data_IF_528375811416
#
_entry.id   IF_528375811416
#
_cell.length_a   1.000
_cell.length_b   1.000
_cell.length_c   1.000
_cell.angle_alpha   90.00
_cell.angle_beta   90.00
_cell.angle_gamma   90.00
#
_symmetry.space_group_name_H-M   'P 1'
#
loop_
_entity.id
_entity.type
_entity.pdbx_description
1 polymer ?
#
# COMPACT_ATOMS: atom_id res chain seq x y z
N UNK A 1 6.29 -28.74 32.52
CA UNK A 1 5.54 -27.67 33.03
C UNK A 1 6.01 -26.16 33.35
N UNK A 2 7.44 -25.41 33.38
CA UNK A 2 8.03 -24.71 33.16
C UNK A 2 8.52 -24.06 32.11
N UNK A 3 8.48 -25.04 31.21
CA UNK A 3 9.58 -24.48 29.72
C UNK A 3 8.70 -24.75 29.11
N UNK A 4 7.27 -24.95 28.91
CA UNK A 4 5.84 -24.44 27.85
C UNK A 4 6.22 -23.41 28.42
N UNK A 5 5.14 -23.08 29.71
CA UNK A 5 4.78 -21.19 30.42
C UNK A 5 5.85 -20.61 30.03
N UNK A 6 7.47 -20.73 29.76
CA UNK A 6 8.25 -19.42 29.30
C UNK A 6 8.45 -19.39 27.78
N UNK A 7 7.93 -20.36 27.44
CA UNK A 7 7.62 -20.39 25.79
C UNK A 7 6.13 -19.69 25.36
N UNK A 8 5.38 -19.73 26.01
CA UNK A 8 4.21 -18.90 26.03
C UNK A 8 4.31 -17.83 26.55
N UNK A 9 4.74 -17.08 27.60
CA UNK A 9 4.85 -15.55 28.09
C UNK A 9 5.50 -15.23 26.80
N UNK A 10 6.48 -15.91 26.42
CA UNK A 10 7.88 -15.16 25.53
C UNK A 10 6.94 -15.00 23.77
N UNK A 11 6.01 -15.70 23.52
CA UNK A 11 5.03 -15.62 22.79
C UNK A 11 4.04 -14.72 22.79
N UNK A 12 3.64 -14.50 24.20
CA UNK A 12 2.67 -13.54 24.63
C UNK A 12 3.74 -12.20 24.59
N UNK A 13 4.79 -11.97 24.96
CA UNK A 13 5.52 -10.87 25.08
C UNK A 13 5.98 -10.49 23.49
N UNK A 14 6.06 -11.18 22.21
CA UNK A 14 6.42 -10.74 21.04
C UNK A 14 5.35 -10.34 20.08
N UNK A 15 4.07 -10.79 20.87
CA UNK A 15 2.72 -10.38 20.08
C UNK A 15 2.15 -9.11 21.05
N UNK A 16 2.11 -8.78 22.48
CA UNK A 16 2.30 -7.81 23.03
C UNK A 16 3.16 -6.79 22.24
N UNK A 17 4.46 -6.99 21.87
CA UNK A 17 5.48 -5.98 21.75
C UNK A 17 5.07 -5.36 20.07
N UNK A 18 4.55 -6.26 19.05
CA UNK A 18 4.29 -6.04 18.17
C UNK A 18 2.73 -5.42 17.93
N UNK A 19 2.21 -5.23 18.84
CA UNK A 19 0.76 -4.52 19.41
C UNK A 19 1.24 -3.04 19.46
N UNK A 20 1.94 -3.12 20.74
CA UNK A 20 2.45 -1.62 20.87
C UNK A 20 3.67 -0.91 19.95
N UNK A 21 4.12 -1.42 18.80
CA UNK A 21 4.70 -0.85 18.06
C UNK A 21 3.96 -0.16 16.73
N UNK A 22 2.95 -0.69 16.42
CA UNK A 22 1.87 -0.20 15.09
C UNK A 22 1.27 1.04 15.93
N UNK A 23 1.27 1.18 17.41
CA UNK A 23 0.25 2.85 17.36
C UNK A 23 1.10 3.68 17.83
N UNK A 24 2.59 3.83 17.95
CA UNK A 24 3.39 4.94 17.84
C UNK A 24 4.26 4.71 16.90
N UNK A 25 4.20 4.37 15.55
CA UNK A 25 4.87 5.08 14.57
C UNK A 25 4.74 6.33 14.45
N UNK A 26 6.17 6.96 14.51
CA UNK A 26 6.30 8.64 13.77
C UNK A 26 5.01 8.29 12.26
N UNK A 27 4.67 9.85 12.23
CA UNK A 27 4.25 9.91 10.55
C UNK A 27 5.17 9.56 9.33
N UNK A 28 6.68 9.61 9.94
CA UNK A 28 7.50 9.16 8.15
C UNK A 28 7.50 7.69 8.44
N UNK A 29 6.74 6.81 9.25
CA UNK A 29 6.85 5.61 9.02
C UNK A 29 5.93 5.15 8.63
N UNK A 30 4.47 6.30 8.68
CA UNK A 30 3.64 5.16 8.13
C UNK A 30 3.55 5.45 6.26
N UNK A 31 2.79 4.60 6.23
CA UNK A 31 2.05 4.44 4.34
C UNK A 31 0.34 4.24 4.62
N UNK A 32 -0.26 5.18 3.59
CA UNK A 32 -1.36 5.01 3.52
C UNK A 32 -1.31 4.55 2.50
N UNK A 33 -1.77 3.38 1.78
CA UNK A 33 -1.49 2.98 0.18
C UNK A 33 -2.97 2.07 -0.23
N UNK A 34 -3.22 3.04 -1.14
CA UNK A 34 -4.70 1.95 -2.21
C UNK A 34 -3.94 0.63 -2.80
N UNK A 35 -4.71 -0.33 -2.76
CA UNK A 35 -4.62 -1.38 -3.64
C UNK A 35 -5.61 -1.55 -4.09
N UNK A 36 -5.28 -1.74 -5.75
CA UNK A 36 -6.49 -1.19 -7.10
C UNK A 36 -5.83 -2.37 -8.02
N UNK A 37 -6.83 -3.13 -8.81
CA UNK A 37 -6.52 -3.96 -9.69
C UNK A 37 -7.83 -3.69 -10.63
N UNK A 38 -7.79 -4.83 -11.86
CA UNK A 38 -8.69 -4.91 -12.18
C UNK A 38 -9.31 -6.35 -11.42
N UNK A 39 -10.61 -6.79 -12.00
CA UNK A 39 -11.67 -8.14 -11.27
C UNK A 39 -10.61 -9.35 -11.46
N UNK A 40 -10.91 -9.86 -10.91
CA UNK A 40 -10.03 -11.32 -10.47
C UNK A 40 -8.01 -11.09 -10.57
N UNK A 41 -7.48 -9.98 -11.02
CA UNK A 41 -6.37 -9.78 -10.78
C UNK A 41 -5.31 -10.40 -9.64
N UNK A 42 -6.31 -10.94 -8.58
CA UNK A 42 -5.31 -11.53 -7.75
C UNK A 42 -5.71 -11.05 -6.18
N UNK A 43 -6.24 -9.25 -6.16
CA UNK A 43 -6.34 -8.02 -5.07
C UNK A 43 -6.59 -8.80 -3.75
N UNK A 44 -7.68 -9.40 -3.69
CA UNK A 44 -7.94 -10.10 -2.31
C UNK A 44 -6.86 -10.97 -1.70
N UNK A 45 -6.11 -11.83 -2.87
CA UNK A 45 -5.22 -13.00 -2.15
C UNK A 45 -4.01 -12.47 -1.82
N UNK A 46 -3.68 -11.30 -2.79
CA UNK A 46 -2.79 -10.37 -2.38
C UNK A 46 -2.72 -9.86 -1.05
N UNK A 47 -3.66 -9.45 -0.40
CA UNK A 47 -3.84 -8.55 0.90
C UNK A 47 -4.06 -9.88 1.56
N UNK A 48 -4.52 -10.72 1.55
CA UNK A 48 -4.54 -11.58 2.81
C UNK A 48 -2.87 -12.17 2.92
N UNK A 49 -2.00 -12.39 1.39
CA UNK A 49 -0.80 -12.52 2.01
C UNK A 49 0.27 -11.42 2.56
N UNK A 50 -0.22 -10.12 2.58
CA UNK A 50 0.70 -9.63 2.81
C UNK A 50 0.29 -9.49 4.63
N UNK A 51 -0.87 -9.67 4.46
CA UNK A 51 -1.50 -9.58 6.13
C UNK A 51 -0.86 -10.99 6.95
N UNK A 52 -0.77 -12.17 5.61
CA UNK A 52 0.29 -13.10 6.67
C UNK A 52 1.60 -12.90 7.10
N UNK A 53 2.24 -12.51 5.96
CA UNK A 53 3.78 -12.15 5.92
C UNK A 53 3.81 -10.51 7.48
N UNK A 54 3.14 -10.10 7.35
CA UNK A 54 3.17 -8.98 8.54
C UNK A 54 2.85 -9.67 9.69
N UNK A 55 2.34 -10.92 9.80
CA UNK A 55 2.14 -11.55 11.28
C UNK A 55 0.45 -11.51 11.93
N UNK A 56 0.10 -10.45 11.03
CA UNK A 56 -1.53 -10.22 11.78
C UNK A 56 -2.56 -11.03 11.60
N UNK A 57 -2.09 -12.05 10.81
CA UNK A 57 -3.16 -13.09 10.24
C UNK A 57 -1.88 -14.42 10.72
N UNK A 58 -2.45 -15.62 11.64
CA UNK A 58 -2.05 -16.54 11.88
C UNK A 58 -2.48 -18.04 10.57
N UNK A 59 -3.20 -17.42 9.84
CA UNK A 59 -3.93 -18.34 8.58
C UNK A 59 -3.99 -17.97 7.75
N UNK A 60 -3.81 -18.08 6.39
CA UNK A 60 -3.90 -17.52 5.28
C UNK A 60 -5.50 -17.89 4.69
N UNK A 61 -6.28 -17.02 4.72
CA UNK A 61 -7.77 -16.97 3.94
C UNK A 61 -7.68 -17.47 2.31
N UNK A 62 -8.72 -18.04 1.94
CA UNK A 62 -8.90 -18.20 0.55
C UNK A 62 -10.32 -18.07 0.38
N UNK A 63 -10.12 -17.34 -0.86
CA UNK A 63 -11.07 -16.69 -1.91
C UNK A 63 -12.25 -17.66 -2.17
N UNK A 64 -11.30 -18.58 -2.25
CA UNK A 64 -12.78 -19.94 -3.24
C UNK A 64 -13.70 -20.42 -2.02
N UNK A 65 -13.14 -20.48 -0.65
CA UNK A 65 -14.07 -20.70 0.18
C UNK A 65 -14.35 -20.03 1.45
N UNK A 66 -14.28 -18.57 0.80
CA UNK A 66 -15.11 -17.48 1.23
C UNK A 66 -14.46 -17.14 2.84
N UNK A 67 -13.37 -17.39 3.41
CA UNK A 67 -12.46 -17.56 4.43
C UNK A 67 -11.69 -16.28 4.81
N UNK A 68 -12.20 -15.27 3.75
CA UNK A 68 -10.55 -14.37 3.48
C UNK A 68 -11.32 -13.29 4.66
N UNK A 69 -10.22 -12.27 5.66
CA UNK A 69 -11.22 -11.56 5.94
C UNK A 69 -11.55 -10.30 5.49
N UNK A 70 -11.02 -9.76 4.11
CA UNK A 70 -11.03 -8.49 3.79
C UNK A 70 -12.76 -8.62 3.16
N UNK A 71 -13.01 -9.85 2.89
CA UNK A 71 -14.53 -10.01 2.60
C UNK A 71 -15.65 -9.63 3.66
N UNK A 72 -16.10 -8.82 3.77
CA UNK A 72 -17.15 -8.72 5.26
C UNK A 72 -18.26 -9.04 4.89
N UNK A 73 -19.06 -8.79 3.12
CA UNK A 73 -20.29 -9.00 3.18
C UNK A 73 -20.38 -10.63 2.81
N UNK A 74 -21.51 -10.83 3.01
CA UNK A 74 -22.35 -12.20 2.94
C UNK A 74 -22.21 -12.11 0.78
N UNK A 75 -22.43 -11.26 0.05
CA UNK A 75 -22.29 -10.89 -1.22
C UNK A 75 -20.93 -10.83 -1.96
N UNK A 76 -20.01 -10.06 -0.82
CA UNK A 76 -18.91 -9.91 -1.28
C UNK A 76 -18.12 -12.02 -1.35
N UNK A 77 -18.24 -12.54 -0.34
CA UNK A 77 -18.08 -13.73 -0.30
C UNK A 77 -18.73 -15.30 -1.13
N UNK A 78 -19.97 -14.74 -1.58
CA UNK A 78 -20.81 -15.52 -2.08
C UNK A 78 -19.81 -15.40 -3.92
N UNK A 79 -19.88 -13.91 -4.16
CA UNK A 79 -19.28 -13.61 -5.85
C UNK A 79 -17.99 -13.36 -5.66
N UNK A 80 -17.08 -13.44 -4.89
CA UNK A 80 -15.43 -13.26 -4.68
C UNK A 80 -15.47 -12.13 -5.34
N UNK A 81 -15.94 -11.21 -5.07
CA UNK A 81 -15.58 -9.65 -5.31
C UNK A 81 -15.73 -8.64 -4.00
N UNK A 82 -14.73 -7.56 -4.30
CA UNK A 82 -14.79 -6.79 -3.22
C UNK A 82 -16.18 -6.16 -3.48
N UNK A 83 -16.72 -5.22 -2.76
CA UNK A 83 -18.31 -4.55 -3.08
C UNK A 83 -17.65 -3.25 -2.23
N UNK A 84 -17.09 -3.37 -0.43
CA UNK A 84 -16.94 -2.27 -0.39
C UNK A 84 -15.32 -2.41 0.18
N UNK A 85 -14.91 -1.10 0.15
CA UNK A 85 -13.07 -0.82 0.42
C UNK A 85 -13.19 -1.37 1.75
N UNK A 86 -11.89 -2.53 2.07
CA UNK A 86 -11.61 -2.64 3.33
C UNK A 86 -10.40 -1.78 3.89
N UNK A 87 -10.33 -1.16 5.20
CA UNK A 87 -9.42 -0.98 5.67
C UNK A 87 -8.34 -1.71 6.64
N UNK A 88 -7.09 -1.88 6.46
CA UNK A 88 -6.34 -2.79 7.35
C UNK A 88 -4.92 -1.90 7.76
N UNK A 89 -4.44 -2.17 8.93
CA UNK A 89 -3.80 -1.59 9.33
C UNK A 89 -2.72 -2.63 9.86
N UNK A 90 -1.39 -3.23 9.17
CA UNK A 90 -0.08 -3.75 9.37
C UNK A 90 0.88 -3.38 9.60
N UNK A 91 1.90 -4.07 10.32
CA UNK A 91 3.11 -4.00 10.82
C UNK A 91 3.67 -4.12 9.83
N UNK A 92 5.12 -3.36 9.35
CA UNK A 92 6.20 -4.31 8.66
C UNK A 92 7.16 -3.47 9.34
N UNK A 93 8.24 -4.19 9.49
CA UNK A 93 9.66 -3.89 10.38
C UNK A 93 9.23 -2.27 10.88
N UNK A 94 10.06 -1.76 11.30
CA UNK A 94 9.57 0.16 11.44
C UNK A 94 8.37 0.51 11.18
N UNK A 95 7.47 0.11 10.01
CA UNK A 95 6.27 0.96 9.68
C UNK A 95 5.20 0.72 9.98
N UNK A 96 3.86 1.38 9.94
CA UNK A 96 3.03 1.23 9.94
C UNK A 96 2.50 1.52 8.55
N UNK A 97 1.70 0.26 7.39
CA UNK A 97 1.16 -0.06 6.37
C UNK A 97 -0.47 0.24 6.69
N UNK A 98 -1.06 1.28 6.59
CA UNK A 98 -2.37 0.96 6.36
C UNK A 98 -3.13 0.60 4.83
N UNK A 99 -3.42 -0.25 4.89
CA UNK A 99 -3.99 -0.82 3.44
C UNK A 99 -5.49 0.05 3.09
N UNK A 100 -5.57 0.14 1.77
CA UNK A 100 -7.38 0.42 1.64
C UNK A 100 -7.74 -0.33 0.53
N UNK A 101 -8.12 -1.35 0.73
CA UNK A 101 -8.54 -2.59 -0.20
C UNK A 101 -10.05 -1.87 -1.13
N UNK A 102 -9.46 -1.43 -2.28
CA UNK A 102 -10.57 -0.43 -3.17
C UNK A 102 -11.66 -1.83 -3.88
N UNK A 103 -12.14 -1.59 -4.24
CA UNK A 103 -13.41 -2.41 -5.37
C UNK A 103 -12.93 -2.19 -6.68
N UNK A 104 -12.86 -3.71 -7.08
CA UNK A 104 -12.59 -3.94 -8.47
C UNK A 104 -13.44 -3.37 -9.37
N UNK A 105 -14.41 -3.30 -9.14
CA UNK A 105 -15.75 -3.21 -10.27
C UNK A 105 -16.06 -1.74 -10.57
N UNK A 106 -16.38 -1.89 -12.26
CA UNK A 106 -16.37 -0.23 -12.57
C UNK A 106 -17.74 0.66 -11.82
N UNK A 107 -18.89 -0.42 -11.52
CA UNK A 107 -19.74 0.15 -10.82
C UNK A 107 -19.75 0.87 -9.96
N UNK A 108 -18.56 0.47 -8.66
CA UNK A 108 -17.93 1.56 -7.77
C UNK A 108 -17.23 2.24 -7.62
N UNK A 109 -17.24 3.25 -8.72
CA UNK A 109 -15.93 4.15 -8.98
C UNK A 109 -15.87 4.93 -8.61
N UNK A 110 -17.39 5.43 -7.90
CA UNK A 110 -17.36 6.72 -6.62
C UNK A 110 -16.94 6.10 -5.42
N UNK A 111 -16.64 4.78 -5.29
CA UNK A 111 -15.98 4.51 -3.79
C UNK A 111 -14.73 4.84 -3.83
N UNK A 112 -13.91 4.01 -5.11
CA UNK A 112 -12.68 4.21 -5.40
C UNK A 112 -12.39 5.79 -5.64
N UNK A 113 -12.79 6.41 -6.15
CA UNK A 113 -12.94 8.03 -6.13
C UNK A 113 -12.57 8.69 -4.51
N UNK A 114 -13.21 8.30 -3.66
CA UNK A 114 -13.29 8.76 -2.56
C UNK A 114 -12.26 8.24 -1.89
N UNK A 115 -11.67 6.73 -1.64
CA UNK A 115 -10.73 6.45 -1.30
C UNK A 115 -9.34 7.02 -1.88
N UNK A 116 -8.89 7.24 -3.11
CA UNK A 116 -7.91 7.88 -3.70
C UNK A 116 -7.56 9.05 -3.17
N UNK A 117 -9.06 9.65 -2.80
CA UNK A 117 -8.23 11.11 -2.17
C UNK A 117 -7.50 11.39 -1.02
N UNK A 118 -7.66 9.69 -0.14
CA UNK A 118 -7.11 10.20 1.37
C UNK A 118 -5.74 8.97 1.21
N UNK A 119 -5.18 8.70 -0.04
CA UNK A 119 -3.93 7.70 0.09
C UNK A 119 -3.33 8.64 -0.10
N UNK A 120 -1.78 7.92 0.26
CA UNK A 120 -0.30 8.67 0.34
C UNK A 120 -0.11 7.97 -1.45
N UNK A 121 -0.12 6.84 -1.71
CA UNK A 121 0.26 6.25 -2.83
C UNK A 121 -0.82 4.90 -3.29
N UNK A 122 -0.01 4.38 -4.34
CA UNK A 122 -0.81 3.42 -5.21
C UNK A 122 0.40 1.79 -4.99
N UNK A 123 -0.87 0.48 -4.81
CA UNK A 123 -0.17 -0.90 -5.56
C UNK A 123 -1.41 -0.99 -5.99
N UNK A 124 -0.63 -1.13 -8.02
CA UNK A 124 -1.26 -1.55 -8.84
C UNK A 124 -1.31 -2.82 -8.86
N UNK A 125 -2.03 -4.06 -9.01
CA UNK A 125 -1.95 -5.39 -9.18
C UNK A 125 -2.49 -5.81 -10.79
N UNK A 126 -1.22 -5.97 -11.41
CA UNK A 126 -1.89 -6.90 -12.70
C UNK A 126 -1.79 -8.35 -13.17
N UNK A 127 -2.67 -9.12 -13.64
CA UNK A 127 -3.03 -10.57 -13.90
C UNK A 127 -1.86 -10.62 -15.08
N UNK A 128 -0.55 -11.33 -14.65
CA UNK A 128 0.36 -11.74 -15.38
C UNK A 128 0.27 -11.99 -16.44
N UNK A 129 -1.23 -13.38 -17.53
CA UNK A 129 -1.26 -13.12 -18.47
C UNK A 129 -2.15 -12.23 -19.45
N UNK A 130 -2.68 -11.20 -18.41
CA UNK A 130 -3.82 -9.97 -19.09
C UNK A 130 -3.16 -8.63 -19.08
N UNK A 131 -1.97 -8.38 -18.48
CA UNK A 131 -1.28 -6.80 -18.34
C UNK A 131 -2.06 -6.13 -18.42
N UNK A 132 -2.18 -4.60 -18.15
CA UNK A 132 -2.71 -3.92 -18.46
C UNK A 132 -4.25 -3.49 -19.09
N UNK A 133 -5.24 -3.69 -18.17
CA UNK A 133 -6.67 -4.01 -18.77
C UNK A 133 -7.69 -2.81 -18.29
N UNK A 134 -8.75 -2.78 -19.36
CA UNK A 134 -9.92 -1.46 -19.06
C UNK A 134 -9.88 -0.53 -17.34
N UNK A 135 -9.82 -1.63 -16.71
CA UNK A 135 -10.73 -0.89 -14.96
C UNK A 135 -8.93 -0.48 -14.33
N UNK A 136 -7.98 -1.07 -14.93
CA UNK A 136 -6.74 -0.77 -14.58
C UNK A 136 -6.41 0.41 -15.16
N UNK A 137 -6.44 0.86 -16.78
CA UNK A 137 -6.82 2.02 -16.85
C UNK A 137 -7.87 3.25 -16.52
N UNK A 138 -8.95 2.73 -16.10
CA UNK A 138 -9.95 4.05 -15.34
C UNK A 138 -9.89 4.27 -14.09
N UNK A 139 -8.85 3.35 -12.90
CA UNK A 139 -8.57 3.64 -11.93
C UNK A 139 -7.11 4.75 -11.91
N UNK A 140 -6.23 4.30 -12.84
CA UNK A 140 -5.46 4.53 -13.32
C UNK A 140 -5.32 6.56 -13.61
N UNK A 141 -6.60 6.54 -14.51
CA UNK A 141 -6.93 8.02 -14.62
C UNK A 141 -7.75 8.58 -13.54
N UNK A 142 -7.95 7.70 -12.44
CA UNK A 142 -8.48 8.72 -11.61
C UNK A 142 -6.76 8.83 -9.91
N UNK A 143 -6.10 8.09 -9.95
CA UNK A 143 -4.97 8.22 -9.20
C UNK A 143 -4.25 9.37 -10.17
N UNK A 144 -4.38 9.29 -11.07
CA UNK A 144 -3.02 10.37 -11.97
C UNK A 144 -3.84 11.93 -11.80
N UNK A 145 -5.25 11.99 -11.28
CA UNK A 145 -5.73 13.40 -11.07
C UNK A 145 -5.08 13.90 -9.41
N UNK A 146 -4.54 13.18 -8.92
CA UNK A 146 -4.40 13.16 -7.16
C UNK A 146 -2.82 12.91 -7.43
N UNK A 147 -2.44 13.08 -8.68
CA UNK A 147 -0.72 13.14 -8.48
C UNK A 147 0.32 11.75 -8.09
N UNK A 148 -0.54 10.55 -7.37
CA UNK A 148 0.30 9.40 -6.41
C UNK A 148 1.36 8.25 -6.78
N UNK A 149 2.08 8.44 -6.43
CA UNK A 149 3.01 7.74 -6.93
C UNK A 149 2.42 6.18 -6.63
N UNK A 150 3.26 4.85 -7.35
CA UNK A 150 2.39 4.46 -7.92
C UNK A 150 3.75 3.17 -7.53
N UNK A 151 3.36 1.66 -7.03
CA UNK A 151 3.83 0.41 -7.63
C UNK A 151 3.23 -0.17 -8.40
N UNK A 152 3.82 -1.20 -9.18
CA UNK A 152 2.85 -2.33 -9.97
C UNK A 152 3.76 -3.59 -9.47
N UNK A 153 2.71 -4.47 -9.24
CA UNK A 153 2.35 -6.01 -9.21
C UNK A 153 2.26 -6.44 -10.07
N UNK A 154 2.97 -7.43 -11.32
CA UNK A 154 2.33 -8.45 -11.98
C UNK A 154 2.14 -9.38 -11.25
N UNK A 155 0.94 -10.15 -11.18
CA UNK A 155 0.76 -11.32 -10.25
C UNK A 155 0.35 -12.72 -11.14
N UNK A 156 0.17 -13.67 -10.23
CA UNK A 156 -0.43 -14.83 -11.14
C UNK A 156 0.47 -15.32 -12.24
N UNK A 157 2.30 -14.94 -11.91
CA UNK A 157 3.32 -15.60 -12.91
C UNK A 157 3.28 -16.72 -12.68
N UNK A 158 2.73 -17.90 -11.89
CA UNK A 158 2.65 -19.28 -11.95
C UNK A 158 0.69 -19.65 -13.03
N UNK A 159 0.92 -18.69 -13.81
CA UNK A 159 -0.58 -19.58 -15.04
C UNK A 159 0.70 -19.85 -16.11
N UNK A 160 0.26 -20.85 -16.77
CA UNK A 160 1.15 -21.09 -18.10
C UNK A 160 0.87 -20.14 -19.26
N UNK A 161 -0.39 -19.06 -19.10
CA UNK A 161 0.01 -17.99 -20.31
C UNK A 161 0.43 -16.73 -19.45
N UNK A 162 1.08 -17.08 -18.50
CA UNK A 162 1.41 -15.52 -17.27
C UNK A 162 2.90 -15.25 -18.51
N UNK A 163 3.26 -13.76 -19.01
CA UNK A 163 4.12 -13.03 -19.78
C UNK A 163 4.33 -11.86 -19.00
N UNK A 164 5.74 -11.51 -18.80
CA UNK A 164 6.65 -10.55 -17.46
C UNK A 164 6.40 -9.82 -18.79
N UNK A 165 7.38 -9.83 -19.55
CA UNK A 165 7.33 -8.97 -20.71
C UNK A 165 6.89 -8.19 -21.42
N UNK A 166 5.58 -8.88 -21.79
CA UNK A 166 4.26 -8.35 -22.51
C UNK A 166 3.47 -7.61 -21.16
N UNK A 167 3.38 -7.94 -19.92
CA UNK A 167 3.02 -6.80 -18.57
C UNK A 167 3.57 -5.66 -18.92
N UNK A 168 5.16 -6.10 -18.80
CA UNK A 168 6.36 -4.42 -18.71
C UNK A 168 5.28 -3.47 -20.42
N UNK A 169 5.51 -4.12 -21.50
CA UNK A 169 5.38 -3.57 -22.77
C UNK A 169 3.72 -3.08 -22.43
N UNK A 170 2.66 -3.80 -22.08
CA UNK A 170 1.35 -2.67 -21.46
C UNK A 170 0.93 -2.26 -21.00
N UNK A 171 1.89 -2.01 -19.78
CA UNK A 171 2.52 -0.49 -19.00
C UNK A 171 2.83 0.39 -19.40
N UNK A 172 3.70 0.23 -20.23
CA UNK A 172 4.63 1.55 -20.91
C UNK A 172 3.14 1.85 -22.41
N UNK A 173 3.00 1.13 -23.07
CA UNK A 173 2.14 1.19 -24.35
C UNK A 173 0.84 1.82 -23.88
N UNK A 174 -0.18 1.81 -22.88
CA UNK A 174 -1.37 1.97 -22.40
C UNK A 174 -0.95 2.91 -21.46
N UNK A 175 -0.36 3.13 -20.74
CA UNK A 175 -0.07 4.25 -19.07
C UNK A 175 0.71 5.35 -19.81
N UNK A 176 1.54 5.40 -20.55
CA UNK A 176 2.75 5.95 -20.72
C UNK A 176 3.77 6.37 -20.45
N UNK A 177 4.17 5.17 -18.95
CA UNK A 177 5.19 5.27 -17.80
C UNK A 177 5.96 4.30 -18.21
N UNK A 178 7.68 4.75 -18.39
CA UNK A 178 8.39 3.72 -18.22
C UNK A 178 8.22 2.51 -17.40
N UNK A 179 8.53 1.37 -17.39
CA UNK A 179 8.08 0.48 -16.27
C UNK A 179 9.94 0.23 -16.21
N UNK A 180 10.09 0.04 -14.55
CA UNK A 180 11.57 -0.60 -13.97
C UNK A 180 11.13 -1.42 -12.91
N UNK A 181 11.69 -3.02 -14.02
CA UNK A 181 11.81 -3.88 -13.22
C UNK A 181 12.45 -4.48 -12.26
N UNK A 182 11.93 -4.42 -10.95
CA UNK A 182 12.92 -4.69 -9.68
C UNK A 182 12.70 -6.10 -8.49
N UNK A 183 11.83 -6.58 -9.11
CA UNK A 183 11.69 -8.04 -9.11
C UNK A 183 11.07 -8.82 -10.40
N UNK A 184 11.93 -9.77 -10.75
CA UNK A 184 11.53 -10.16 -12.39
C UNK A 184 11.49 -11.81 -11.91
N UNK A 185 10.58 -12.50 -12.59
CA UNK A 185 10.59 -13.95 -12.59
C UNK A 185 11.93 -14.39 -13.36
N UNK A 186 12.01 -16.08 -13.02
CA UNK A 186 13.24 -16.54 -13.92
C UNK A 186 12.79 -17.68 -14.20
N UNK A 187 12.80 -18.61 -15.63
CA UNK A 187 11.78 -19.60 -15.68
C UNK A 187 12.78 -20.56 -16.54
N UNK A 188 13.28 -21.89 -16.26
CA UNK A 188 13.75 -22.73 -17.25
C UNK A 188 12.98 -23.22 -18.20
N UNK A 189 13.26 -23.32 -19.75
CA UNK A 189 12.19 -23.80 -20.80
C UNK A 189 11.10 -22.92 -20.59
N UNK A 190 10.25 -23.41 -20.02
CA UNK A 190 8.58 -22.73 -20.00
C UNK A 190 8.07 -22.53 -18.61
N UNK A 191 8.75 -23.57 -17.60
CA UNK A 191 8.01 -23.27 -15.95
C UNK A 191 9.01 -22.55 -15.57
N UNK A 192 8.19 -21.78 -14.56
CA UNK A 192 8.88 -20.48 -13.82
C UNK A 192 9.06 -21.42 -12.27
N UNK A 193 10.56 -20.93 -12.40
CA UNK A 193 11.46 -21.70 -11.20
C UNK A 193 11.34 -21.01 -10.08
N UNK A 194 10.91 -19.50 -10.27
CA UNK A 194 11.33 -18.40 -9.09
C UNK A 194 11.44 -17.49 -9.49
N UNK A 195 11.58 -16.50 -8.32
CA UNK A 195 11.89 -15.10 -8.88
C UNK A 195 13.39 -14.19 -8.28
N UNK A 196 13.50 -13.32 -9.17
CA UNK A 196 14.88 -12.57 -8.81
C UNK A 196 15.09 -11.26 -8.23
N UNK A 197 14.94 -11.07 -7.04
CA UNK A 197 15.08 -9.73 -6.75
C UNK A 197 16.61 -8.45 -6.74
N UNK A 198 16.41 -7.49 -8.09
CA UNK A 198 17.50 -7.24 -8.59
C UNK A 198 18.31 -6.33 -7.43
N UNK A 199 17.50 -5.76 -6.75
CA UNK A 199 17.87 -4.57 -5.81
C UNK A 199 18.63 -5.43 -4.57
N UNK A 200 18.29 -6.59 -3.96
CA UNK A 200 18.77 -7.13 -3.09
C UNK A 200 19.81 -8.47 -3.04
N UNK A 201 19.87 -9.07 -4.58
CA UNK A 201 20.89 -9.85 -4.85
C UNK A 201 20.09 -11.05 -4.28
N UNK A 202 18.80 -11.09 -4.70
CA UNK A 202 18.49 -12.78 -3.80
C UNK A 202 17.14 -13.31 -4.72
N UNK A 203 17.62 -14.48 -4.75
CA UNK A 203 16.52 -15.41 -5.88
C UNK A 203 15.81 -15.91 -4.72
N UNK A 204 14.44 -16.72 -5.08
CA UNK A 204 13.39 -17.26 -4.39
C UNK A 204 13.12 -18.44 -5.15
N UNK A 205 13.46 -19.91 -4.54
CA UNK A 205 12.90 -20.51 -5.68
C UNK A 205 11.92 -21.24 -5.22
N UNK A 206 10.98 -21.52 -6.33
CA UNK A 206 9.87 -22.73 -6.09
C UNK A 206 9.50 -24.00 -5.65
N UNK A 207 9.41 -23.98 -4.68
CA UNK A 207 9.60 -25.63 -4.31
C UNK A 207 8.55 -26.59 -4.15
N UNK A 208 7.97 -27.32 -4.69
CA UNK A 208 6.98 -28.41 -3.89
C UNK A 208 6.70 -28.73 -2.90
N UNK A 209 5.71 -28.29 -1.83
CA UNK A 209 5.47 -28.73 -0.71
C UNK A 209 6.39 -28.15 0.08
N UNK A 210 7.50 -26.99 0.08
CA UNK A 210 8.20 -26.06 1.45
C UNK A 210 7.83 -24.85 1.62
N UNK A 211 7.99 -24.07 2.32
CA UNK A 211 8.26 -22.95 2.10
C UNK A 211 9.36 -22.20 1.69
N UNK A 212 9.41 -21.67 0.76
CA UNK A 212 10.10 -21.29 -0.22
C UNK A 212 10.74 -19.69 0.53
N UNK A 213 12.00 -19.67 0.71
CA UNK A 213 13.28 -18.86 1.07
C UNK A 213 13.34 -17.97 0.05
N UNK A 214 14.08 -16.79 0.33
CA UNK A 214 15.03 -15.65 -0.26
C UNK A 214 16.21 -16.46 -0.05
N UNK A 215 16.89 -16.17 -0.71
CA UNK A 215 18.56 -16.98 -0.64
C UNK A 215 19.60 -15.83 -1.89
N UNK A 216 20.31 -15.56 -0.88
CA UNK A 216 21.60 -15.24 -1.90
C UNK A 216 22.18 -15.81 -2.96
N UNK A 217 22.38 -14.96 -4.29
CA UNK A 217 22.62 -15.34 -5.44
C UNK A 217 23.91 -15.77 -5.95
N UNK A 218 24.42 -17.38 -5.42
CA UNK A 218 25.93 -17.45 -5.93
C UNK A 218 26.45 -16.62 -7.22
N UNK A 219 27.80 -16.52 -7.57
CA UNK A 219 28.47 -15.62 -8.73
C UNK A 219 29.05 -16.95 -9.43
N UNK A 220 28.53 -18.34 -8.91
CA UNK A 220 28.26 -19.39 -10.43
C UNK A 220 27.23 -19.90 -10.92
N UNK A 221 26.00 -19.99 -10.08
CA UNK A 221 24.64 -19.90 -10.51
C UNK A 221 23.93 -19.63 -12.06
N UNK A 222 23.39 -20.10 -12.17
CA UNK A 222 22.68 -19.79 -13.75
C UNK A 222 21.69 -18.26 -13.44
N UNK A 223 21.32 -18.55 -12.04
CA UNK A 223 20.34 -17.34 -11.68
C UNK A 223 21.69 -16.30 -11.70
N UNK A 224 22.63 -15.75 -11.81
CA UNK A 224 22.96 -14.86 -11.21
C UNK A 224 23.36 -14.12 -12.95
N UNK A 225 23.79 -14.33 -14.16
CA UNK A 225 23.58 -14.60 -15.56
C UNK A 225 22.34 -13.90 -15.53
N UNK A 226 20.91 -14.39 -15.29
CA UNK A 226 19.88 -13.48 -15.26
C UNK A 226 19.57 -12.31 -14.57
N UNK A 227 20.10 -12.35 -13.08
CA UNK A 227 20.53 -11.32 -12.20
C UNK A 227 21.25 -9.95 -12.56
N UNK A 228 22.43 -10.50 -13.02
CA UNK A 228 23.95 -9.63 -14.19
C UNK A 228 22.62 -8.64 -15.17
N UNK A 229 22.37 -9.31 -16.04
CA UNK A 229 21.62 -8.90 -17.36
C UNK A 229 20.41 -7.85 -16.67
N UNK A 230 19.48 -8.25 -15.94
CA UNK A 230 18.55 -7.58 -15.59
C UNK A 230 19.05 -6.75 -14.73
N UNK A 231 19.47 -6.39 -13.60
CA UNK A 231 20.46 -5.32 -12.59
C UNK A 231 21.12 -4.30 -13.78
N UNK A 232 21.63 -4.59 -14.78
CA UNK A 232 22.44 -3.99 -15.91
C UNK A 232 21.00 -2.76 -16.53
N UNK A 233 19.65 -3.91 -16.72
CA UNK A 233 18.76 -3.48 -17.45
C UNK A 233 18.39 -2.53 -16.42
N UNK A 234 18.00 -2.35 -15.30
CA UNK A 234 17.93 -1.45 -14.48
C UNK A 234 18.31 -0.45 -13.98
N UNK A 235 19.52 -0.32 -14.17
CA UNK A 235 20.10 0.51 -14.33
C UNK A 235 20.49 1.43 -15.17
N UNK A 236 20.77 1.06 -16.51
CA UNK A 236 19.96 2.00 -17.53
C UNK A 236 18.86 2.45 -17.51
N UNK A 237 17.78 2.03 -17.22
CA UNK A 237 16.40 2.11 -16.97
C UNK A 237 16.11 3.65 -15.70
N UNK A 238 17.31 3.48 -15.26
CA UNK A 238 17.46 4.27 -13.58
C UNK A 238 17.92 5.77 -14.17
N UNK A 239 19.24 5.41 -15.00
CA UNK A 239 19.74 6.80 -15.86
C UNK A 239 19.12 7.16 -16.55
N UNK A 240 17.94 6.54 -17.55
CA UNK A 240 17.68 7.52 -18.07
C UNK A 240 16.25 8.07 -17.50
N UNK A 241 15.96 7.39 -16.22
CA UNK A 241 14.76 8.72 -15.40
C UNK A 241 14.99 8.97 -14.19
N UNK A 242 16.58 9.39 -13.88
CA UNK A 242 16.84 9.89 -12.74
C UNK A 242 18.21 10.68 -13.26
N UNK A 243 18.17 11.98 -13.27
CA UNK A 243 19.38 12.72 -13.59
C UNK A 243 20.38 12.53 -12.91
N UNK A 244 20.22 12.37 -11.34
CA UNK A 244 20.93 12.48 -10.23
C UNK A 244 21.47 10.98 -10.63
N UNK A 245 20.87 9.86 -10.84
CA UNK A 245 21.40 8.73 -10.84
C UNK A 245 22.15 8.74 -11.95
N UNK A 246 21.76 8.90 -13.03
CA UNK A 246 22.47 9.08 -14.04
C UNK A 246 24.59 9.92 -14.11
N UNK A 247 24.49 10.96 -13.14
CA UNK A 247 25.66 11.41 -12.93
C UNK A 247 26.59 10.55 -11.81
N UNK A 248 25.71 10.39 -11.12
CA UNK A 248 26.29 9.35 -10.04
C UNK A 248 27.09 8.23 -10.63
N UNK A 249 26.18 7.56 -11.74
CA UNK A 249 26.48 6.40 -12.01
C UNK A 249 27.78 6.04 -13.25
N UNK A 250 27.99 7.40 -13.66
CA UNK A 250 28.87 7.85 -14.33
C UNK A 250 30.41 7.93 -13.97
N UNK A 251 29.91 9.37 -12.78
CA UNK A 251 31.22 9.51 -12.28
C UNK A 251 31.75 8.92 -11.11
N UNK A 252 30.96 8.33 -10.48
CA UNK A 252 31.27 7.14 -8.92
C UNK A 252 31.55 6.05 -9.54
N UNK A 253 30.40 5.46 -10.94
CA UNK A 253 30.76 3.70 -10.70
C UNK A 253 31.34 3.55 -12.26
N UNK A 254 31.78 4.54 -12.93
CA UNK A 254 31.93 4.63 -14.49
C UNK A 254 31.39 3.71 -15.74
N UNK A 255 29.96 3.61 -15.12
CA UNK A 255 28.99 2.75 -15.82
C UNK A 255 29.28 1.42 -15.21
N UNK A 256 29.88 0.96 -14.62
CA UNK A 256 29.94 -0.38 -13.82
C UNK A 256 28.86 -0.69 -12.70
N UNK A 257 28.08 -1.19 -13.93
CA UNK A 257 26.62 -1.65 -12.72
C UNK A 257 26.84 -2.70 -11.45
N UNK A 258 27.47 -3.69 -11.80
CA UNK A 258 28.42 -4.42 -10.66
C UNK A 258 28.54 -3.83 -9.30
N UNK A 259 29.26 -3.04 -9.54
CA UNK A 259 29.55 -2.01 -8.53
C UNK A 259 28.65 -0.37 -7.95
N UNK A 260 27.71 -0.69 -8.36
CA UNK A 260 26.62 0.22 -7.85
C UNK A 260 25.65 -0.40 -6.42
N UNK A 261 26.12 0.33 -5.16
CA UNK A 261 25.31 -0.24 -4.35
C UNK A 261 24.06 -0.14 -4.50
N UNK A 262 23.48 -0.90 -3.35
CA UNK A 262 21.96 -1.11 -3.19
C UNK A 262 21.42 -0.06 -2.42
N UNK A 263 22.15 0.86 -1.55
CA UNK A 263 21.39 2.47 -1.44
C UNK A 263 21.10 3.49 -2.09
N UNK A 264 22.23 3.24 -3.11
CA UNK A 264 22.52 4.22 -4.71
C UNK A 264 21.11 4.01 -5.02
N UNK A 265 20.71 2.36 -5.41
CA UNK A 265 19.82 1.88 -6.44
C UNK A 265 18.40 2.25 -5.83
N UNK A 266 18.26 2.20 -4.24
CA UNK A 266 16.98 2.38 -3.42
C UNK A 266 16.66 3.73 -3.50
N UNK A 267 17.61 5.14 -3.48
CA UNK A 267 17.32 6.26 -3.24
C UNK A 267 16.63 6.83 -4.68
N UNK A 268 17.43 6.10 -5.64
CA UNK A 268 17.14 6.49 -7.34
C UNK A 268 15.54 6.00 -7.35
N UNK A 269 15.14 5.09 -7.42
CA UNK A 269 14.15 4.08 -7.10
C UNK A 269 12.71 4.88 -7.00
N UNK A 270 13.45 5.28 -5.36
CA UNK A 270 12.70 6.52 -4.41
C UNK A 270 12.19 7.77 -5.28
N UNK A 271 13.37 8.33 -5.86
CA UNK A 271 13.27 9.45 -6.53
C UNK A 271 12.45 9.39 -7.50
N UNK A 272 12.50 8.15 -8.72
CA UNK A 272 11.75 8.20 -9.53
C UNK A 272 10.21 7.96 -9.03
N UNK A 273 10.22 6.83 -8.50
CA UNK A 273 8.69 6.89 -7.97
C UNK A 273 7.99 7.67 -7.69
N UNK A 274 8.42 9.08 -6.70
CA UNK A 274 7.95 10.24 -5.95
C UNK A 274 7.87 11.61 -7.18
N UNK A 275 8.74 11.64 -7.93
CA UNK A 275 8.51 12.14 -9.39
C UNK A 275 7.92 11.56 -10.51
N UNK A 276 7.64 10.49 -10.35
CA UNK A 276 6.39 10.20 -11.22
C UNK A 276 6.90 9.62 -12.95
N UNK A 277 8.36 9.50 -12.63
CA UNK A 277 9.28 9.44 -13.81
C UNK A 277 9.57 8.27 -14.24
N UNK A 278 9.09 7.65 -13.47
CA UNK A 278 9.21 6.19 -14.18
C UNK A 278 8.08 5.05 -13.24
N UNK A 279 7.55 4.10 -13.53
CA UNK A 279 7.13 3.45 -12.27
C UNK A 279 7.90 2.11 -12.04
N UNK A 280 7.92 1.57 -11.17
CA UNK A 280 8.58 0.61 -10.44
C UNK A 280 7.65 -1.15 -10.47
N UNK A 281 8.33 -1.69 -10.73
CA UNK A 281 7.36 -3.23 -11.32
C UNK A 281 8.17 -4.24 -10.52
N UNK A 282 7.15 -4.96 -8.99
CA UNK A 282 7.84 -6.11 -8.88
C UNK A 282 6.80 -7.61 -9.71
N UNK A 283 7.04 -8.72 -9.59
CA UNK A 283 6.28 -10.05 -10.09
C UNK A 283 6.59 -10.93 -8.85
N UNK A 284 5.21 -11.51 -9.12
CA UNK A 284 5.11 -12.76 -7.88
C UNK A 284 3.97 -13.13 -8.54
N UNK A 285 3.55 -14.22 -7.14
CA UNK A 285 2.69 -15.52 -7.45
C UNK A 285 2.20 -15.54 -5.83
N UNK A 286 1.12 -14.26 -5.64
CA UNK A 286 0.36 -14.86 -4.63
C UNK A 286 -0.38 -15.75 -3.65
N UNK A 287 -0.86 -16.81 -5.16
CA UNK A 287 -1.64 -17.51 -4.59
C UNK A 287 -0.44 -18.85 -4.14
N UNK A 288 0.48 -18.84 -5.14
CA UNK A 288 1.93 -20.45 -5.12
C UNK A 288 2.68 -19.91 -4.06
N UNK A 289 2.87 -18.81 -3.75
CA UNK A 289 3.91 -18.45 -2.98
C UNK A 289 3.58 -17.48 -2.23
N UNK A 290 3.11 -17.08 -0.73
CA UNK A 290 3.23 -15.86 0.18
C UNK A 290 4.14 -14.88 0.11
N UNK A 291 6.09 -15.85 -0.02
CA UNK A 291 7.08 -15.35 0.24
C UNK A 291 7.27 -14.87 -1.30
N UNK A 292 6.93 -14.85 -2.52
CA UNK A 292 7.29 -13.92 -3.45
C UNK A 292 6.64 -12.78 -3.59
N UNK A 293 5.61 -12.43 -3.04
CA UNK A 293 4.94 -10.90 -2.74
C UNK A 293 5.62 -10.14 -1.43
N UNK A 294 6.47 -10.78 -1.07
CA UNK A 294 7.27 -10.12 0.25
C UNK A 294 8.06 -9.09 -0.28
N UNK A 295 8.68 -8.83 -1.30
CA UNK A 295 9.09 -7.72 -1.50
C UNK A 295 8.23 -6.23 -1.61
N UNK A 296 7.42 -6.79 -2.18
CA UNK A 296 6.04 -5.56 -2.36
C UNK A 296 5.90 -4.87 -0.79
N UNK A 297 6.04 -5.39 0.60
CA UNK A 297 5.50 -4.78 1.51
C UNK A 297 7.50 -4.21 1.35
N UNK A 298 8.36 -4.46 1.37
CA UNK A 298 10.14 -3.37 1.35
C UNK A 298 10.00 -2.54 0.78
N UNK A 299 9.33 -2.60 -0.50
CA UNK A 299 9.07 -1.88 -1.63
C UNK A 299 7.82 -0.40 -1.16
N UNK A 300 7.07 -0.65 -0.65
CA UNK A 300 6.03 0.22 -0.11
C UNK A 300 6.39 0.91 0.68
N UNK A 301 7.75 0.28 1.99
CA UNK A 301 8.46 1.08 2.80
C UNK A 301 9.38 2.35 2.30
N UNK A 302 9.90 1.62 1.21
CA UNK A 302 11.38 2.59 0.90
C UNK A 302 10.52 3.03 -0.37
N UNK A 303 10.10 3.45 -0.66
CA UNK A 303 9.47 3.56 -2.09
C UNK A 303 8.88 4.66 -2.15
N UNK A 304 7.79 4.60 -1.46
CA UNK A 304 6.08 5.31 -1.22
C UNK A 304 6.21 6.39 -0.22
N UNK A 305 5.96 6.95 -0.71
CA UNK A 305 6.00 8.42 0.15
C UNK A 305 5.11 8.03 1.73
N UNK A 306 5.44 8.76 2.63
CA UNK A 306 4.86 9.25 4.14
C UNK A 306 3.92 10.36 4.31
N UNK A 307 2.75 10.22 4.96
CA UNK A 307 1.88 11.26 5.29
C UNK A 307 2.58 12.81 5.48
N UNK A 308 3.66 13.00 5.25
CA UNK A 308 4.20 14.11 5.70
C UNK A 308 4.13 14.90 4.82
N UNK A 309 3.67 15.05 3.56
CA UNK A 309 3.63 16.18 2.65
C UNK A 309 2.03 16.69 2.79
N UNK A 310 1.27 15.54 2.85
CA UNK A 310 0.01 16.02 2.86
C UNK A 310 0.10 16.46 3.91
N UNK A 311 0.44 15.98 4.73
CA UNK A 311 0.27 17.04 6.25
C UNK A 311 1.11 18.37 6.45
N UNK A 312 2.00 18.67 6.10
CA UNK A 312 2.35 19.77 5.44
C UNK A 312 1.77 20.98 5.00
N UNK A 313 0.95 20.41 3.40
CA UNK A 313 0.33 21.42 3.06
C UNK A 313 -0.77 21.71 4.07
N UNK A 314 -1.17 21.02 4.45
CA UNK A 314 -2.56 21.08 5.42
C UNK A 314 -2.12 22.26 6.26
N UNK A 315 -1.39 22.16 7.09
CA UNK A 315 -0.23 22.73 8.24
C UNK A 315 -0.46 24.63 7.78
N UNK A 316 0.43 24.66 6.88
CA UNK A 316 0.57 26.07 6.17
C UNK A 316 -0.53 27.15 5.67
N UNK A 317 -1.45 26.02 6.00
CA UNK A 317 -3.38 26.59 5.54
C UNK A 317 -4.14 26.86 7.03
N UNK A 318 -3.54 25.88 7.69
CA UNK A 318 -4.96 25.67 9.18
C UNK A 318 -3.71 25.89 10.62
N UNK A 319 -2.56 25.49 10.33
CA UNK A 319 -1.45 25.25 11.61
C UNK A 319 -1.75 24.14 11.68
N UNK A 320 -1.04 23.78 13.30
CA UNK A 320 -1.50 22.61 14.01
C UNK A 320 -2.49 21.94 14.70
N UNK A 321 -3.58 22.83 14.30
CA UNK A 321 -4.99 22.84 14.57
C UNK A 321 -5.38 20.92 14.12
N UNK A 322 -6.25 20.42 14.70
CA UNK A 322 -6.99 19.16 14.08
C UNK A 322 -7.53 19.53 12.99
N UNK A 323 -7.16 18.57 11.79
CA UNK A 323 -7.73 18.99 10.42
C UNK A 323 -8.20 17.29 10.01
N UNK A 324 -9.43 16.64 9.24
CA UNK A 324 -9.53 15.76 9.03
C UNK A 324 -10.66 15.72 7.86
N UNK A 325 -10.72 14.56 6.99
CA UNK A 325 -11.40 14.40 5.70
C UNK A 325 -12.18 12.79 6.08
N UNK A 326 -13.98 13.01 6.23
CA UNK A 326 -14.36 11.72 6.50
C UNK A 326 -14.42 10.98 4.71
N UNK A 327 -14.30 10.00 4.28
CA UNK A 327 -14.02 9.25 3.00
C UNK A 327 -15.17 8.03 2.99
N UNK A 328 -15.56 7.34 4.16
CA UNK A 328 -16.39 6.33 4.28
C UNK A 328 -16.90 6.06 5.56
N UNK A 329 -18.53 5.87 5.21
CA UNK A 329 -19.86 5.12 6.22
C UNK A 329 -19.80 4.09 6.29
N UNK A 330 -19.65 3.67 7.48
CA UNK A 330 -19.97 2.14 7.04
C UNK A 330 -21.03 1.83 8.11
N UNK A 331 -22.51 0.81 8.58
CA UNK A 331 -23.05 0.44 9.66
C UNK A 331 -22.87 -0.54 10.14
N UNK A 332 -22.20 -0.68 11.16
CA UNK A 332 -22.20 -2.04 12.07
C UNK A 332 -22.83 -2.17 12.78
N UNK A 333 -23.21 -3.79 13.14
CA UNK A 333 -24.31 -4.43 13.56
C UNK A 333 -24.31 -4.29 14.73
N UNK A 334 -23.03 -3.99 15.83
CA UNK A 334 -23.00 -3.67 17.42
C UNK A 334 -22.51 -2.02 17.61
N UNK A 335 -21.89 -1.34 16.24
CA UNK A 335 -21.75 -0.04 17.24
C UNK A 335 -22.30 0.98 16.46
N UNK A 336 -23.34 0.70 15.67
CA UNK A 336 -24.27 1.93 14.40
C UNK A 336 -23.52 2.13 13.75
N UNK A 337 -23.16 3.23 13.35
CA UNK A 337 -22.84 4.14 12.06
C UNK A 337 -21.33 4.85 12.59
N UNK A 338 -20.26 4.30 11.98
CA UNK A 338 -19.22 4.26 12.10
C UNK A 338 -18.55 4.97 10.23
N UNK A 339 -17.86 6.60 10.69
CA UNK A 339 -17.15 7.25 9.95
C UNK A 339 -15.50 6.44 9.99
N UNK A 340 -15.22 6.39 8.71
CA UNK A 340 -13.79 6.44 8.55
C UNK A 340 -12.45 7.56 8.48
N UNK A 341 -12.13 8.64 9.22
CA UNK A 341 -11.72 9.48 8.77
C UNK A 341 -9.93 9.61 8.33
N UNK A 342 -9.69 10.12 7.63
CA UNK A 342 -7.82 10.90 7.72
C UNK A 342 -7.53 11.85 8.74
N UNK A 343 -6.74 11.90 9.26
CA UNK A 343 -6.11 13.01 9.72
C UNK A 343 -5.22 13.53 9.58
N UNK A 344 -5.54 15.01 8.94
CA UNK A 344 -4.00 15.28 8.15
C UNK A 344 -3.24 16.52 9.17
N UNK A 345 -3.93 17.06 10.30
CA UNK A 345 -2.88 17.52 11.10
C UNK A 345 -3.30 17.57 12.52
N UNK A 346 -2.80 17.68 13.29
CA UNK A 346 -3.03 17.64 14.42
C UNK A 346 -3.45 16.53 15.14
N UNK A 347 -4.10 16.43 16.27
CA UNK A 347 -4.25 15.16 17.20
C UNK A 347 -5.93 15.12 17.40
N UNK A 348 -6.72 14.21 16.93
CA UNK A 348 -8.03 13.61 17.34
C UNK A 348 -8.37 13.06 18.37
N UNK A 349 -8.79 13.38 19.37
CA UNK A 349 -9.03 12.83 20.93
C UNK A 349 -10.53 12.82 20.66
N UNK A 350 -10.76 11.26 21.57
CA UNK A 350 -11.66 10.38 21.79
C UNK A 350 -12.26 11.49 22.57
N UNK A 351 -13.78 11.61 22.94
CA UNK A 351 -15.13 12.70 23.64
C UNK A 351 -14.79 13.93 23.09
N UNK A 352 -13.93 13.98 22.05
CA UNK A 352 -14.50 15.63 21.54
C UNK A 352 -15.30 16.33 21.05
N UNK A 353 -15.52 16.67 20.54
CA UNK A 353 -16.51 17.66 19.74
C UNK A 353 -15.64 18.20 18.37
N UNK A 354 -16.56 18.02 17.12
CA UNK A 354 -15.52 18.37 15.92
C UNK A 354 -16.44 19.60 15.32
N UNK A 355 -15.94 20.30 14.28
CA UNK A 355 -17.02 20.90 13.36
C UNK A 355 -16.64 20.07 11.98
N UNK A 356 -17.78 20.20 11.94
CA UNK A 356 -18.40 19.79 10.84
C UNK A 356 -17.74 21.23 9.32
N UNK A 357 -16.83 21.34 9.21
CA UNK A 357 -16.62 22.34 8.18
C UNK A 357 -17.69 22.79 6.69
N UNK A 358 -17.70 21.49 6.69
CA UNK A 358 -18.36 21.39 5.08
C UNK A 358 -20.12 21.94 5.40
N UNK A 359 -20.73 21.23 6.73
CA UNK A 359 -22.11 21.52 6.53
C UNK A 359 -21.96 22.42 7.69
N UNK A 360 -20.97 23.22 8.51
CA UNK A 360 -21.50 24.52 9.50
C UNK A 360 -22.12 24.07 10.70
N UNK A 361 -21.80 22.52 11.40
CA UNK A 361 -22.54 22.38 12.47
C UNK A 361 -21.45 21.42 13.06
N UNK A 362 -22.13 21.09 14.29
CA UNK A 362 -21.32 20.67 15.26
C UNK A 362 -21.65 19.31 15.73
N UNK A 363 -20.53 18.36 16.18
CA UNK A 363 -20.69 16.85 15.50
C UNK A 363 -20.15 16.55 17.08
N UNK A 364 -20.57 15.06 17.55
CA UNK A 364 -19.64 14.91 18.79
C UNK A 364 -20.92 14.29 19.90
N UNK A 365 -20.37 13.82 21.04
CA UNK A 365 -19.03 13.78 21.24
C UNK A 365 -18.92 12.12 20.81
N UNK A 366 -17.41 11.56 20.35
CA UNK A 366 -16.92 10.99 19.34
C UNK A 366 -16.08 9.84 20.10
N UNK A 367 -16.19 9.01 19.56
CA UNK A 367 -15.30 7.73 20.61
C UNK A 367 -14.47 7.26 18.92
N UNK A 368 -13.44 7.13 19.38
CA UNK A 368 -12.03 6.31 17.85
C UNK A 368 -11.78 5.32 18.32
N UNK A 369 -12.09 4.92 17.14
CA UNK A 369 -11.11 2.93 16.87
C UNK A 369 -10.22 2.71 15.80
N UNK A 370 -9.38 2.27 16.51
CA UNK A 370 -8.39 1.49 15.25
C UNK A 370 -8.80 0.44 14.49
N UNK A 371 -8.67 0.63 13.08
CA UNK A 371 -9.22 -0.24 12.48
C UNK A 371 -8.24 -1.69 12.30
N UNK A 372 -8.24 -2.60 12.91
CA UNK A 372 -7.91 -3.88 12.39
C UNK A 372 -8.42 -4.91 11.60
N UNK A 373 -7.67 -6.21 10.95
CA UNK A 373 -8.36 -6.85 9.83
C UNK A 373 -9.80 -7.10 10.39
N UNK A 374 -9.93 -7.30 11.57
CA UNK A 374 -11.57 -8.15 11.76
C UNK A 374 -12.16 -7.32 12.98
N UNK A 375 -11.82 -6.38 13.62
CA UNK A 375 -11.90 -5.78 14.96
C UNK A 375 -11.73 -4.44 14.71
N UNK A 376 -12.95 -3.62 15.35
CA UNK A 376 -12.35 -1.72 15.74
C UNK A 376 -11.92 -1.86 17.67
N UNK A 377 -10.52 -1.41 17.41
CA UNK A 377 -9.87 -1.62 18.81
C UNK A 377 -10.27 -0.02 19.51
N UNK A 378 -10.91 -0.24 20.60
CA UNK A 378 -10.93 1.48 20.93
C UNK A 378 -9.15 2.31 21.38
N UNK A 379 -9.62 3.56 20.87
CA UNK A 379 -8.25 4.32 21.06
C UNK A 379 -8.64 5.14 21.61
N UNK A 380 -7.66 6.31 22.39
CA UNK A 380 -7.83 7.33 23.11
C UNK A 380 -7.80 8.55 21.95
N UNK A 381 -6.72 8.65 21.05
CA UNK A 381 -6.16 9.51 20.33
C UNK A 381 -5.59 9.26 18.68
N UNK A 382 -5.50 9.82 17.95
CA UNK A 382 -5.16 9.62 16.99
C UNK A 382 -4.28 11.11 16.41
N UNK A 383 -3.11 10.34 16.17
CA UNK A 383 -2.43 11.43 15.41
C UNK A 383 -2.32 12.05 13.96
N UNK A 384 -1.92 13.08 13.78
CA UNK A 384 -1.56 13.35 11.91
C UNK A 384 -1.10 12.07 11.57
N UNK A 385 -1.57 11.83 10.06
CA UNK A 385 -1.09 10.79 9.04
C UNK A 385 -2.13 9.64 9.61
N UNK A 386 -2.56 9.59 10.22
CA UNK A 386 -3.83 8.02 11.20
C UNK A 386 -4.59 8.58 10.01
N UNK A 387 -5.22 6.97 9.45
CA UNK A 387 -6.65 6.67 9.28
C UNK A 387 -8.00 6.01 10.42
N UNK A 388 -8.79 6.35 10.76
CA UNK A 388 -9.20 6.05 12.25
C UNK A 388 -10.78 5.95 12.17
N UNK A 389 -11.54 4.73 12.21
CA UNK A 389 -13.13 4.84 12.81
C UNK A 389 -12.89 5.72 13.81
N UNK A 390 -14.54 6.23 13.43
CA UNK A 390 -14.95 7.71 14.36
C UNK A 390 -16.29 7.03 14.44
N UNK A 391 -17.05 6.93 15.79
CA UNK A 391 -18.40 6.57 16.22
C UNK A 391 -19.19 8.24 16.48
N UNK A 392 -20.40 8.54 16.35
CA UNK A 392 -20.59 9.43 17.30
C UNK A 392 -20.88 11.09 15.98
N UNK A 393 -20.67 10.33 14.79
CA UNK A 393 -20.61 11.74 13.30
C UNK A 393 -22.35 11.33 13.33
N UNK A 394 -22.98 11.60 13.49
CA UNK A 394 -24.58 11.06 13.08
C UNK A 394 -25.30 11.70 11.81
N UNK A 395 -24.66 13.30 11.28
CA UNK A 395 -25.35 14.10 10.38
C UNK A 395 -23.92 14.43 9.33
N UNK A 396 -22.90 13.83 9.64
CA UNK A 396 -21.82 14.21 8.71
C UNK A 396 -22.15 13.20 7.16
N UNK A 397 -21.50 13.42 6.24
CA UNK A 397 -21.77 12.42 4.97
C UNK A 397 -20.19 11.90 4.92
N UNK A 398 -20.08 11.80 3.69
CA UNK A 398 -18.96 10.93 2.89
C UNK A 398 -18.64 12.64 2.33
N UNK A 399 -17.19 12.52 2.31
CA UNK A 399 -16.32 13.78 1.70
C UNK A 399 -16.38 15.36 2.88
N UNK A 400 -17.38 14.79 4.16
CA UNK A 400 -17.05 16.10 4.86
C UNK A 400 -16.34 16.24 5.41
N UNK A 401 -15.42 17.39 5.45
CA UNK A 401 -14.18 18.02 6.28
C UNK A 401 -14.32 18.06 7.35
N UNK A 402 -13.45 17.74 8.66
CA UNK A 402 -13.77 18.26 9.72
C UNK A 402 -12.43 19.07 10.42
N UNK A 403 -12.55 19.99 11.25
CA UNK A 403 -11.32 20.86 12.37
C UNK A 403 -12.16 20.84 13.85
N UNK A 404 -11.03 21.30 14.83
CA UNK A 404 -11.15 21.40 15.97
C UNK A 404 -12.14 22.59 16.23
N UNK A 405 -12.62 22.53 17.04
CA UNK A 405 -13.98 23.17 17.48
C UNK A 405 -13.57 24.76 18.35
N UNK A 406 -11.98 24.90 18.88
CA UNK A 406 -11.66 25.63 19.10
C UNK A 406 -10.72 26.69 18.09
N UNK A 407 -10.11 26.38 16.63
CA UNK A 407 -10.02 26.73 15.72
C UNK A 407 -10.36 28.29 15.12
N UNK A 408 -9.85 29.47 14.65
CA UNK A 408 -10.39 30.24 14.02
C UNK A 408 -10.79 30.21 13.17
N UNK A 409 -12.56 29.98 12.86
CA UNK A 409 -13.17 29.60 11.36
C UNK A 409 -12.42 31.01 10.36
N UNK A 410 -12.15 31.86 10.35
CA UNK A 410 -11.64 32.82 9.86
C UNK A 410 -10.18 32.67 8.95
N UNK A 411 -9.48 31.61 9.43
CA UNK A 411 -8.21 31.08 8.84
C UNK A 411 -8.21 30.33 7.83
N UNK A 412 -9.54 29.97 7.69
CA UNK A 412 -9.61 28.73 6.38
C UNK A 412 -10.18 29.03 5.16
N UNK A 413 -9.45 28.33 4.29
CA UNK A 413 -9.77 29.10 2.73
C UNK A 413 -11.81 28.95 2.52
N UNK A 414 -12.20 29.26 2.28
CA UNK A 414 -13.82 28.89 1.64
C UNK A 414 -14.11 28.07 1.05
N UNK A 415 -12.50 27.37 0.28
CA UNK A 415 -12.65 26.23 -0.47
C UNK A 415 -12.20 24.90 0.37
N UNK A 416 -12.75 23.78 0.40
CA UNK A 416 -12.60 22.28 0.95
C UNK A 416 -11.60 22.24 1.28
N UNK A 417 -10.41 22.45 2.48
CA UNK A 417 -8.83 22.18 3.01
C UNK A 417 -8.34 20.88 2.27
N UNK A 418 -9.05 20.19 1.65
CA UNK A 418 -8.56 18.33 1.37
C UNK A 418 -8.75 18.93 -0.03
N UNK A 419 -9.52 20.01 -0.88
CA UNK A 419 -9.78 19.86 -2.53
C UNK A 419 -8.18 20.46 -2.79
N UNK A 420 -7.43 20.68 -2.08
CA UNK A 420 -5.96 21.85 -2.54
C UNK A 420 -5.15 20.92 -2.02
N UNK A 421 -5.24 19.40 -1.86
CA UNK A 421 -4.22 18.43 -1.98
C UNK A 421 -4.01 17.44 -3.05
N UNK A 422 -4.02 18.39 -4.00
CA UNK A 422 -3.20 18.16 -5.28
C UNK A 422 -1.86 17.52 -4.94
N UNK A 423 -0.85 17.07 -5.28
CA UNK A 423 0.21 16.72 -5.03
C UNK A 423 0.65 17.39 -6.60
N UNK A 424 1.28 18.83 -6.41
CA UNK A 424 1.86 19.50 -7.44
C UNK A 424 3.52 18.77 -7.29
N UNK A 425 3.82 18.07 -8.23
CA UNK A 425 5.53 17.39 -8.81
C UNK A 425 6.13 18.16 -8.81
#
# INVERSE_FOLDING_TARGET
>A
MRRLEWKFMKRALILTKGRNYSMNASIEMMRNIGVVAHIDAGKTTLTERLLFLSGELRRMGDVDSGSTVTDFLEVERERGITVQSAIVSLPWKEHRINLIDTPGHVDFGVEVQRCVRVLDGLLVVLDGSAGVQAQTLTVWRQAAKYSLPSLFLVNKMDKPQADFAMSISSIEDKLGLRALPVVIPFSRETALEGFIDLVEGRCLKLSKGKNSEWMTIETKSCEFDVFSEGKENMCFGLSDSDQSFSSLFLDKYQGDTSKVSREDITQALRRVSLSRSACVVSSGSALRSASSVRPCLDLICNLLPSPVNSSKLVKESIGNHFSGLLFKIIHDKRRGRIGYTRVYSGELKGGSHLWNWTRGEKEGPIELFEAQSDSLDPIKSAKEGSIVAVRGLEKSLTGDAFIALDCDKRSFPEEDPASHIVFDG
#
